data_IF_997992419092
#
_entry.id   IF_997992419092
#
_cell.length_a   1.000
_cell.length_b   1.000
_cell.length_c   1.000
_cell.angle_alpha   90.00
_cell.angle_beta   90.00
_cell.angle_gamma   90.00
#
_symmetry.space_group_name_H-M   'P 1'
#
loop_
_entity.id
_entity.type
_entity.pdbx_description
1 polymer ?
#
# COMPACT_ATOMS: atom_id res chain seq x y z
N UNK A 1 -8.36 0.86 20.55
CA UNK A 1 -6.86 0.45 20.58
C UNK A 1 -6.07 1.73 19.94
N UNK A 2 -5.46 2.34 20.10
CA UNK A 2 -4.60 3.82 19.55
C UNK A 2 -3.40 2.93 19.10
N UNK A 3 -3.12 2.30 18.13
CA UNK A 3 -2.59 2.14 17.18
C UNK A 3 -2.14 2.79 15.89
N UNK A 4 -1.62 4.66 16.72
CA UNK A 4 -1.23 5.31 15.26
C UNK A 4 0.30 5.28 15.19
N UNK A 5 -0.03 4.68 13.50
CA UNK A 5 1.19 4.42 12.69
C UNK A 5 1.05 5.88 11.70
N UNK A 6 2.03 6.49 11.79
CA UNK A 6 1.79 7.21 10.90
C UNK A 6 1.67 7.01 9.17
N UNK A 7 0.58 7.47 8.63
CA UNK A 7 -0.17 6.67 7.43
C UNK A 7 1.24 7.32 6.39
N UNK A 8 2.20 6.70 5.77
CA UNK A 8 3.11 7.47 4.17
C UNK A 8 1.75 7.43 3.64
N UNK A 9 1.76 8.64 2.78
CA UNK A 9 1.88 9.16 1.38
C UNK A 9 2.26 8.61 0.63
N UNK A 10 2.34 8.14 -0.82
CA UNK A 10 3.10 7.93 -1.78
C UNK A 10 2.12 8.77 -3.33
N UNK A 11 2.73 9.59 -3.82
CA UNK A 11 1.89 9.25 -5.46
C UNK A 11 2.05 7.64 -5.97
N UNK A 12 1.18 7.41 -7.27
CA UNK A 12 1.25 6.30 -7.90
C UNK A 12 2.44 5.87 -8.20
N UNK A 13 3.51 6.92 -9.22
CA UNK A 13 4.53 6.55 -9.29
C UNK A 13 5.85 6.16 -8.39
N UNK A 14 5.53 7.08 -7.22
CA UNK A 14 6.62 7.01 -5.63
C UNK A 14 6.06 5.35 -5.28
N UNK A 15 5.14 5.17 -4.84
CA UNK A 15 4.43 4.00 -4.55
C UNK A 15 5.50 2.81 -5.34
N UNK A 16 5.31 2.49 -6.53
CA UNK A 16 5.70 1.62 -7.44
C UNK A 16 6.84 1.57 -7.50
N UNK A 17 7.56 2.70 -7.68
CA UNK A 17 9.57 2.62 -7.51
C UNK A 17 9.57 2.14 -5.75
N UNK A 18 8.87 2.61 -4.67
CA UNK A 18 9.04 2.33 -3.62
C UNK A 18 8.82 0.82 -3.35
N UNK A 19 8.09 -0.10 -4.13
CA UNK A 19 7.94 -1.81 -3.74
C UNK A 19 9.09 -2.31 -4.43
N UNK A 20 9.26 -1.28 -5.89
CA UNK A 20 10.87 -2.46 -7.01
C UNK A 20 11.52 -2.45 -5.80
N UNK A 21 11.60 -1.13 -5.31
CA UNK A 21 13.37 -0.88 -4.59
C UNK A 21 13.42 -1.69 -3.25
N UNK A 22 12.40 -1.85 -2.84
CA UNK A 22 12.27 -2.89 -1.44
C UNK A 22 12.77 -4.59 -1.62
N UNK A 23 12.12 -4.89 -3.17
CA UNK A 23 12.25 -6.19 -3.42
C UNK A 23 13.32 -6.42 -4.41
N UNK A 24 14.39 -5.16 -4.85
CA UNK A 24 15.41 -5.50 -5.11
C UNK A 24 16.70 -4.77 -4.63
N UNK A 25 16.37 -3.93 -3.37
CA UNK A 25 17.68 -3.48 -2.96
C UNK A 25 18.06 -4.36 -1.97
N UNK A 26 19.81 -4.55 -1.26
CA UNK A 26 19.94 -5.65 -0.38
C UNK A 26 19.84 -4.13 1.21
N UNK A 27 19.51 -2.99 1.12
CA UNK A 27 19.08 -1.80 1.87
C UNK A 27 17.73 -1.64 1.72
N UNK A 28 16.94 -1.74 3.04
CA UNK A 28 15.36 -0.99 3.34
C UNK A 28 16.10 0.38 3.48
N UNK A 29 14.70 1.09 2.50
CA UNK A 29 14.97 2.77 2.76
C UNK A 29 15.03 3.36 4.20
N UNK A 30 15.66 3.92 4.12
CA UNK A 30 15.83 4.79 5.43
C UNK A 30 14.81 5.71 5.89
N UNK A 31 14.37 6.02 7.06
CA UNK A 31 13.65 6.88 7.36
C UNK A 31 12.05 6.38 7.36
N UNK A 32 11.04 7.23 7.31
CA UNK A 32 9.58 6.79 7.87
C UNK A 32 8.86 5.59 6.97
N UNK A 33 9.16 5.69 6.07
CA UNK A 33 8.82 3.96 5.32
C UNK A 33 9.40 2.71 5.38
N UNK A 34 10.77 2.71 6.45
CA UNK A 34 11.18 1.76 6.84
C UNK A 34 10.42 0.42 7.25
N UNK A 35 9.74 1.15 8.27
CA UNK A 35 8.45 -0.45 8.55
C UNK A 35 7.96 -0.87 7.59
N UNK A 36 7.51 0.18 6.78
CA UNK A 36 6.78 -1.30 5.25
C UNK A 36 7.46 -1.63 4.79
N UNK A 37 8.73 -1.47 4.51
CA UNK A 37 9.78 -1.90 3.95
C UNK A 37 9.82 -3.21 4.64
N UNK A 38 10.38 -3.35 5.83
CA UNK A 38 10.27 -4.70 6.81
C UNK A 38 8.88 -5.24 6.69
N UNK A 39 7.97 -4.70 6.92
CA UNK A 39 6.38 -5.58 6.47
C UNK A 39 6.97 -6.23 5.26
N UNK A 40 6.72 -5.73 4.19
CA UNK A 40 7.35 -6.54 3.00
C UNK A 40 8.01 -7.54 2.57
N UNK A 41 9.11 -7.24 3.06
CA UNK A 41 10.67 -7.76 2.89
C UNK A 41 10.24 -9.32 4.27
N UNK A 42 9.46 -9.43 5.33
CA UNK A 42 9.26 -10.59 6.15
C UNK A 42 8.81 -11.31 5.30
N UNK A 43 7.50 -11.93 4.18
CA UNK A 43 7.09 -12.36 3.32
C UNK A 43 7.23 -12.07 1.76
N UNK A 44 8.65 -11.76 1.10
CA UNK A 44 8.44 -11.17 0.15
C UNK A 44 7.61 -11.34 -1.24
N UNK A 45 7.93 -13.16 -1.42
CA UNK A 45 7.06 -14.19 -2.52
C UNK A 45 5.52 -13.44 -2.15
N UNK A 46 5.14 -13.35 -0.89
CA UNK A 46 3.07 -13.27 -0.35
C UNK A 46 3.20 -11.56 -1.19
N UNK A 47 3.68 -10.96 0.31
CA UNK A 47 3.65 -9.47 0.41
C UNK A 47 4.13 -8.68 -0.82
N UNK A 48 5.32 -8.96 -1.54
CA UNK A 48 6.01 -7.98 -2.07
C UNK A 48 5.17 -8.45 -3.86
N UNK A 49 5.41 -9.76 -3.52
CA UNK A 49 4.06 -9.98 -5.17
C UNK A 49 3.27 -9.17 -5.57
N UNK A 50 2.05 -9.59 -4.76
CA UNK A 50 0.90 -8.88 -4.24
C UNK A 50 1.10 -7.28 -4.33
N UNK A 51 1.91 -7.07 -3.71
CA UNK A 51 2.07 -5.39 -4.05
C UNK A 51 2.29 -4.47 -5.22
N UNK A 52 3.26 -5.84 -5.91
CA UNK A 52 3.89 -5.34 -6.99
C UNK A 52 2.67 -4.90 -8.41
N UNK A 53 1.64 -6.22 -8.59
CA UNK A 53 0.44 -5.88 -9.25
C UNK A 53 -0.35 -4.79 -8.51
N UNK A 54 -0.81 -4.25 -7.24
CA UNK A 54 -1.62 -3.23 -6.91
C UNK A 54 -0.72 -1.69 -7.52
N UNK A 55 0.52 -1.77 -7.01
CA UNK A 55 1.24 -0.41 -7.77
C UNK A 55 1.35 -0.34 -9.07
N UNK A 56 1.61 -1.79 -10.11
CA UNK A 56 1.53 -1.23 -11.59
C UNK A 56 -0.05 -1.09 -12.04
N UNK A 57 -1.21 -1.41 -11.36
CA UNK A 57 -2.40 -1.45 -11.42
C UNK A 57 -2.97 -0.06 -11.27
N UNK A 58 -2.46 0.83 -9.80
CA UNK A 58 -2.35 2.10 -9.50
C UNK A 58 -1.82 2.90 -10.87
N UNK A 59 -0.20 2.40 -11.17
CA UNK A 59 0.45 2.85 -11.82
C UNK A 59 -0.50 3.47 -13.43
N UNK A 60 -0.87 2.33 -13.65
CA UNK A 60 -2.22 2.46 -15.05
C UNK A 60 -2.94 3.21 -15.23
N UNK A 61 -3.47 3.42 -14.19
CA UNK A 61 -4.48 4.28 -13.66
C UNK A 61 -4.14 5.49 -13.91
N UNK A 62 -2.91 5.82 -12.69
CA UNK A 62 -2.73 7.54 -12.80
C UNK A 62 -2.50 7.99 -14.17
N UNK A 63 -2.23 7.07 -15.02
CA UNK A 63 -2.25 8.16 -17.12
C UNK A 63 -3.33 8.35 -17.64
N UNK A 64 -4.73 8.30 -16.58
CA UNK A 64 -5.82 8.93 -16.80
C UNK A 64 -6.72 9.92 -15.41
N UNK A 65 -5.70 9.53 -14.12
CA UNK A 65 -6.07 10.40 -13.13
C UNK A 65 -4.76 10.60 -12.69
N UNK A 66 -4.77 11.92 -12.44
CA UNK A 66 -3.64 12.56 -12.18
C UNK A 66 -3.42 13.06 -10.68
N UNK A 67 -4.31 12.78 -10.06
CA UNK A 67 -4.25 13.03 -8.26
C UNK A 67 -4.53 11.70 -7.32
N UNK A 68 -3.75 10.53 -8.21
CA UNK A 68 -3.96 9.70 -7.29
C UNK A 68 -3.02 9.55 -5.90
N UNK A 69 -3.48 9.41 -4.57
CA UNK A 69 -2.51 9.23 -3.69
C UNK A 69 -2.62 7.39 -3.07
N UNK A 70 -1.48 7.54 -2.65
CA UNK A 70 -1.62 6.05 -1.69
C UNK A 70 -0.97 5.71 -0.60
N UNK A 71 -2.15 5.81 0.57
CA UNK A 71 -1.29 6.40 1.80
C UNK A 71 -1.27 5.01 2.70
N UNK A 72 -0.21 4.11 3.53
CA UNK A 72 0.72 3.09 3.22
C UNK A 72 0.44 3.57 5.49
N UNK A 73 -0.05 2.44 5.93
CA UNK A 73 0.08 2.47 7.06
C UNK A 73 0.66 1.00 7.88
N UNK A 74 1.65 0.21 8.59
CA UNK A 74 1.61 -0.67 9.05
C UNK A 74 1.40 -0.83 10.60
N UNK A 75 1.10 -1.51 11.41
CA UNK A 75 1.02 -1.49 12.49
C UNK A 75 2.67 -1.96 13.59
N UNK A 76 2.83 -1.71 14.93
CA UNK A 76 4.18 -1.65 15.56
C UNK A 76 4.65 -2.90 15.43
N UNK A 77 3.27 -4.11 15.63
CA UNK A 77 4.00 -5.24 15.36
C UNK A 77 4.33 -5.90 14.29
N UNK A 78 4.34 -5.13 12.38
CA UNK A 78 4.22 -5.65 11.62
C UNK A 78 3.27 -6.69 11.26
N UNK A 79 2.31 -6.73 11.79
CA UNK A 79 1.26 -7.40 11.89
C UNK A 79 -0.30 -7.41 10.83
N UNK A 80 -0.29 -6.18 10.74
CA UNK A 80 -1.12 -5.64 9.96
C UNK A 80 -0.79 -4.00 8.44
N UNK A 81 -1.27 -4.22 7.84
CA UNK A 81 -0.72 -3.40 6.73
C UNK A 81 -2.07 -2.65 6.05
N UNK A 82 -2.33 -1.16 5.85
CA UNK A 82 -3.70 -0.52 5.54
C UNK A 82 -2.97 0.22 4.40
N UNK A 83 -3.71 0.43 3.19
CA UNK A 83 -3.82 1.11 1.95
C UNK A 83 -4.88 1.29 1.48
N UNK A 84 -4.87 3.03 1.54
CA UNK A 84 -5.82 3.57 1.05
C UNK A 84 -5.38 4.06 -0.28
N UNK A 85 -6.36 4.22 -1.11
CA UNK A 85 -5.80 4.41 -2.31
C UNK A 85 -6.83 5.80 -2.63
N UNK A 86 -6.52 6.87 -2.98
CA UNK A 86 -7.62 8.22 -2.68
C UNK A 86 -7.31 8.82 -4.66
N UNK A 87 -8.30 9.17 -5.24
CA UNK A 87 -8.46 9.56 -6.14
C UNK A 87 -8.61 9.02 -7.88
N UNK A 88 -9.25 7.52 -6.71
CA UNK A 88 -9.46 6.69 -8.23
C UNK A 88 -11.30 6.83 -7.49
N UNK A 89 -12.02 5.95 -8.48
CA UNK A 89 -13.63 5.85 -8.20
C UNK A 89 -14.04 4.29 -7.84
N UNK A 90 -13.37 3.82 -8.05
CA UNK A 90 -13.20 2.06 -7.58
C UNK A 90 -11.65 1.88 -7.56
N UNK A 91 -11.47 0.74 -6.15
CA UNK A 91 -10.07 0.05 -6.38
C UNK A 91 -10.11 -0.65 -7.76
N UNK A 92 -8.91 -0.81 -8.27
CA UNK A 92 -8.57 -1.56 -9.48
C UNK A 92 -9.45 -3.09 -9.18
N UNK A 93 -9.52 -4.22 -9.87
CA UNK A 93 -10.57 -4.86 -10.12
C UNK A 93 -9.02 -6.18 -10.14
N UNK A 94 -8.75 -6.47 -8.61
CA UNK A 94 -7.69 -7.53 -8.51
C UNK A 94 -8.32 -8.20 -7.76
N UNK A 95 -8.34 -9.64 -8.72
CA UNK A 95 -8.83 -11.34 -8.46
C UNK A 95 -8.27 -11.67 -6.83
N UNK A 96 -8.28 -11.04 -6.37
CA UNK A 96 -7.64 -11.10 -4.29
C UNK A 96 -7.61 -10.45 -3.72
N UNK A 97 -9.08 -9.76 -3.50
CA UNK A 97 -8.90 -8.63 -2.39
C UNK A 97 -9.52 -8.70 -1.00
N UNK A 98 -9.09 -9.72 -0.54
CA UNK A 98 -8.62 -10.17 0.81
C UNK A 98 -7.76 -11.09 1.23
N UNK A 99 -6.55 -10.73 1.73
CA UNK A 99 -4.73 -11.63 1.29
C UNK A 99 -4.98 -11.86 2.79
N UNK A 100 -5.08 -12.99 3.44
CA UNK A 100 -4.54 -13.58 4.73
C UNK A 100 -3.39 -14.62 4.02
N UNK A 101 -2.37 -13.60 4.42
CA UNK A 101 -1.13 -14.49 4.17
C UNK A 101 -0.62 -14.80 5.79
N UNK A 102 -0.79 -16.50 5.58
CA UNK A 102 -0.50 -17.39 7.31
C UNK A 102 -0.23 -16.56 7.97
N UNK A 103 -1.39 -16.78 9.36
CA UNK A 103 -1.47 -16.97 10.45
C UNK A 103 -1.21 -15.66 11.06
N UNK A 104 -0.36 -14.44 10.61
CA UNK A 104 -0.39 -13.50 11.22
C UNK A 104 -0.15 -11.80 10.84
N UNK A 105 -0.45 -11.89 9.17
CA UNK A 105 0.01 -10.30 8.99
C UNK A 105 -1.72 -10.82 7.74
N UNK A 106 -1.66 -9.14 7.90
CA UNK A 106 -3.33 -8.49 7.50
C UNK A 106 -3.09 -7.50 6.34
N UNK A 107 -3.32 -7.06 4.63
CA UNK A 107 -3.28 -6.11 3.90
C UNK A 107 -4.62 -6.09 3.87
N UNK A 108 -4.59 -4.73 3.95
CA UNK A 108 -6.54 -4.06 3.79
C UNK A 108 -6.43 -3.01 2.60
N UNK A 109 -6.44 -3.17 1.70
CA UNK A 109 -6.85 -2.09 0.44
C UNK A 109 -8.26 -1.56 0.65
N UNK A 110 -8.63 -0.01 0.72
CA UNK A 110 -9.59 0.55 0.68
C UNK A 110 -9.38 1.84 -0.11
N UNK A 111 -11.00 2.50 -1.20
CA UNK A 111 -10.61 3.84 -1.13
C UNK A 111 -11.31 4.51 -0.09
N UNK A 112 -10.81 5.19 0.42
CA UNK A 112 -11.32 6.25 1.36
C UNK A 112 -12.95 7.02 0.49
N UNK A 113 -13.70 7.16 1.39
CA UNK A 113 -14.96 7.68 1.25
C UNK A 113 -14.79 9.33 0.60
N UNK A 114 -15.04 9.36 -0.77
CA UNK A 114 -15.35 10.82 -0.84
C UNK A 114 -16.08 11.46 -0.22
N UNK A 115 -15.78 12.51 0.23
CA UNK A 115 -16.41 13.52 1.50
C UNK A 115 -17.84 14.01 0.57
N UNK A 116 -18.47 13.20 0.24
CA UNK A 116 -20.07 13.63 -0.08
C UNK A 116 -20.84 14.01 1.09
N UNK A 117 -20.88 15.52 1.17
CA UNK A 117 -22.17 16.13 2.51
C UNK A 117 -21.50 17.50 3.00
N UNK A 118 -21.31 18.84 1.66
CA UNK A 118 -21.89 19.78 1.86
C UNK A 118 -23.18 19.71 1.14
N UNK A 119 -24.44 19.37 1.01
CA UNK A 119 -25.71 19.86 0.91
C UNK A 119 -26.61 20.59 2.32
#
# INVERSE_FOLDING_TARGET
>A
MDTLTAGYQFSADAFRRFIIRTLTDDIPPDGDEKEIARFILRHPAFNGGWLLFLAAEIHERSRTHNSITVTVSVDNYLSWMDIAVSGLPELPDMPFCDFFIRRQQFIYPGVPPTKSGEE
#
